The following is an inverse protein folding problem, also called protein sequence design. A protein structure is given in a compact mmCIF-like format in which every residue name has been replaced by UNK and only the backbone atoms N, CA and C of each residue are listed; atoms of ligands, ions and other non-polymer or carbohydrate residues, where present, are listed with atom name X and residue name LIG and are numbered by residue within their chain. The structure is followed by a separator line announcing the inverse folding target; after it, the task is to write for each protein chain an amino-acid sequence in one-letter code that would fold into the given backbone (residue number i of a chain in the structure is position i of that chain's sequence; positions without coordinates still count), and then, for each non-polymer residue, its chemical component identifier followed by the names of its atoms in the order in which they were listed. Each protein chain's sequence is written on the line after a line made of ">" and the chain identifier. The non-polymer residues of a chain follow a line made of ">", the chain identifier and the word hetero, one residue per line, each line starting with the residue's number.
data_IF_961778581146
#
_entry.id   IF_961778581146
#
_cell.length_a   1.000
_cell.length_b   1.000
_cell.length_c   1.000
_cell.angle_alpha   90.00
_cell.angle_beta   90.00
_cell.angle_gamma   90.00
#
_symmetry.space_group_name_H-M   'P 1'
#
loop_
_entity.id
_entity.type
_entity.pdbx_description
1 polymer ?
#
# COMPACT_ATOMS: atom_id res chain seq x y z
N UNK A 1 36.67 2.09 -13.35
CA UNK A 1 36.86 1.40 -12.16
C UNK A 1 36.54 0.27 -12.13
N UNK A 2 36.54 -0.98 -10.85
CA UNK A 2 36.95 -1.75 -11.63
C UNK A 2 35.61 -2.51 -11.07
N UNK A 3 35.63 -3.34 -11.69
CA UNK A 3 33.48 -3.93 -11.69
C UNK A 3 33.48 -4.90 -9.87
N UNK A 4 35.06 -5.10 -9.62
CA UNK A 4 34.60 -5.32 -8.66
C UNK A 4 34.43 -4.52 -7.46
N UNK A 5 34.95 -3.16 -7.22
CA UNK A 5 34.49 -2.24 -6.72
C UNK A 5 32.93 -2.04 -6.41
N UNK A 6 32.43 -2.06 -7.98
CA UNK A 6 30.98 -1.82 -7.96
C UNK A 6 30.31 -3.03 -7.31
N UNK A 7 30.55 -3.92 -7.00
CA UNK A 7 29.91 -5.34 -6.39
C UNK A 7 30.06 -5.23 -4.95
N UNK A 8 31.00 -4.85 -4.79
CA UNK A 8 31.89 -4.62 -3.19
C UNK A 8 30.69 -3.08 -2.62
N UNK A 9 30.67 -2.22 -3.40
CA UNK A 9 29.61 -1.39 -2.82
C UNK A 9 28.17 -1.36 -3.10
N UNK A 10 27.87 -2.06 -4.00
CA UNK A 10 26.49 -2.60 -3.35
C UNK A 10 26.10 -3.60 -3.40
N UNK A 11 26.82 -4.25 -2.17
CA UNK A 11 26.49 -5.21 -1.57
C UNK A 11 26.40 -4.42 -0.17
N UNK A 12 27.52 -3.24 0.12
CA UNK A 12 27.74 -2.80 1.00
C UNK A 12 26.11 -1.83 1.15
N UNK A 13 25.92 -1.13 0.34
CA UNK A 13 24.71 -0.36 -0.04
C UNK A 13 23.22 -1.24 0.58
N UNK A 14 23.30 -2.58 0.42
CA UNK A 14 21.81 -3.68 0.40
C UNK A 14 22.17 -4.22 1.52
N UNK A 15 23.68 -4.14 2.13
CA UNK A 15 23.46 -4.43 4.10
C UNK A 15 22.93 -3.31 4.48
N UNK A 16 23.19 -2.00 4.49
CA UNK A 16 22.94 -1.31 4.71
C UNK A 16 21.63 -0.43 4.89
N UNK A 17 21.09 -0.84 3.60
CA UNK A 17 19.52 -1.16 3.57
C UNK A 17 18.55 -2.10 4.21
N UNK A 18 18.95 -3.33 4.53
CA UNK A 18 18.47 -4.45 4.96
C UNK A 18 18.37 -4.02 6.96
N UNK A 19 19.48 -3.04 7.65
CA UNK A 19 19.76 -2.50 8.23
C UNK A 19 19.10 -1.42 8.94
N UNK A 20 17.99 -1.13 7.73
CA UNK A 20 17.35 0.43 7.69
C UNK A 20 18.21 1.35 8.24
N UNK A 21 19.51 1.21 7.51
CA UNK A 21 20.44 3.04 7.58
C UNK A 21 20.17 3.36 6.04
N UNK A 22 18.88 4.20 6.45
CA UNK A 22 18.61 4.35 5.13
C UNK A 22 19.35 5.37 4.16
N UNK A 23 19.90 6.08 5.00
CA UNK A 23 20.84 7.21 4.11
C UNK A 23 22.47 6.74 3.58
N UNK A 24 22.51 6.15 4.68
CA UNK A 24 23.75 5.24 3.98
C UNK A 24 23.30 4.04 2.83
N UNK A 25 22.50 3.66 3.13
CA UNK A 25 22.16 3.10 1.63
C UNK A 25 22.30 3.82 0.36
N UNK A 26 21.04 5.06 0.99
CA UNK A 26 20.95 5.31 -0.62
C UNK A 26 22.79 6.35 -1.34
N UNK A 27 23.48 6.58 -0.21
CA UNK A 27 24.51 7.18 -0.38
C UNK A 27 25.25 6.36 -1.42
N UNK A 28 25.41 4.97 -1.06
CA UNK A 28 26.21 3.69 -1.66
C UNK A 28 25.58 3.55 -2.93
N UNK A 29 24.21 3.29 -2.77
CA UNK A 29 22.78 3.12 -4.20
C UNK A 29 23.42 4.41 -5.45
N UNK A 30 23.44 5.64 -5.12
CA UNK A 30 24.20 6.81 -5.53
C UNK A 30 25.24 6.44 -6.38
N UNK A 31 26.51 6.15 -5.30
CA UNK A 31 27.90 5.67 -5.99
C UNK A 31 27.93 4.60 -6.93
N UNK A 32 27.22 3.39 -6.76
CA UNK A 32 26.76 2.32 -8.02
C UNK A 32 26.04 3.05 -8.73
N UNK A 33 25.31 4.19 -8.96
CA UNK A 33 24.79 4.44 -10.55
C UNK A 33 25.76 5.17 -11.16
N UNK A 34 26.64 6.12 -10.31
CA UNK A 34 27.76 6.90 -11.00
C UNK A 34 28.48 6.16 -12.01
N UNK A 35 28.98 5.15 -11.75
CA UNK A 35 29.82 3.47 -12.44
C UNK A 35 28.79 3.01 -13.42
N UNK A 36 27.54 2.53 -12.98
CA UNK A 36 26.94 1.85 -13.68
C UNK A 36 25.13 2.59 -13.32
N UNK A 37 24.90 3.46 -14.36
CA UNK A 37 23.54 4.31 -14.22
C UNK A 37 22.44 3.19 -14.72
N UNK A 38 22.69 2.25 -15.34
CA UNK A 38 22.22 0.89 -15.62
C UNK A 38 21.79 -0.38 -14.57
N UNK A 39 22.19 -0.21 -13.69
CA UNK A 39 22.21 -1.52 -12.72
C UNK A 39 21.20 -1.26 -12.23
N UNK A 40 20.31 -2.41 -12.92
CA UNK A 40 19.02 -2.58 -12.78
C UNK A 40 18.36 -2.86 -10.94
N UNK A 41 19.23 -3.76 -10.21
CA UNK A 41 19.41 -4.09 -9.30
C UNK A 41 19.57 -2.52 -8.08
N UNK A 42 20.30 -1.38 -8.12
CA UNK A 42 20.18 -0.39 -7.79
C UNK A 42 19.43 0.38 -8.02
N UNK A 43 19.33 0.36 -9.66
CA UNK A 43 17.81 1.75 -9.67
C UNK A 43 16.65 0.95 -9.45
N UNK A 44 16.33 -0.17 -9.33
CA UNK A 44 15.03 -0.62 -8.60
C UNK A 44 14.98 -0.32 -7.04
N UNK A 45 16.02 -1.16 -5.87
CA UNK A 45 15.91 -0.94 -4.74
C UNK A 45 16.15 0.71 -4.36
N UNK A 46 17.41 1.49 -5.04
CA UNK A 46 17.07 2.83 -4.97
C UNK A 46 15.72 3.65 -4.85
N UNK A 47 14.74 3.20 -5.95
CA UNK A 47 13.11 3.73 -6.23
C UNK A 47 12.80 3.29 -4.79
N UNK A 48 12.63 1.99 -4.67
CA UNK A 48 12.30 1.44 -3.53
C UNK A 48 12.33 1.81 -2.76
N UNK A 49 13.73 2.18 -1.90
CA UNK A 49 14.06 3.05 -0.55
C UNK A 49 13.30 4.24 -0.34
N UNK A 50 13.28 4.99 -1.70
CA UNK A 50 12.92 6.56 -2.08
C UNK A 50 11.54 6.53 -1.79
N UNK A 51 10.66 5.28 -2.31
CA UNK A 51 8.99 5.04 -2.05
C UNK A 51 9.09 4.65 -0.58
N UNK A 52 9.79 3.82 0.61
CA UNK A 52 9.34 4.00 1.78
C UNK A 52 9.26 5.25 2.81
N UNK A 53 10.53 6.22 1.86
CA UNK A 53 10.54 7.77 2.07
C UNK A 53 9.80 8.54 1.83
N UNK A 54 8.68 8.42 1.17
CA UNK A 54 7.75 9.25 0.52
C UNK A 54 8.25 10.05 -0.84
N UNK A 55 9.19 10.13 -0.65
CA UNK A 55 10.25 10.68 -1.83
C UNK A 55 9.61 10.46 -3.75
N UNK A 56 8.27 10.41 -3.66
CA UNK A 56 7.43 9.56 -4.46
C UNK A 56 7.91 10.00 -6.03
N UNK A 57 8.79 11.65 -6.28
CA UNK A 57 8.69 11.82 -7.51
C UNK A 57 10.34 11.72 -8.15
N UNK A 58 10.94 11.33 -6.96
CA UNK A 58 12.52 10.74 -7.73
C UNK A 58 11.94 9.18 -7.41
N UNK A 59 11.73 8.53 -6.59
CA UNK A 59 10.83 7.15 -6.82
C UNK A 59 10.76 6.61 -8.46
N UNK A 60 9.73 7.75 -8.49
CA UNK A 60 9.23 7.53 -10.04
C UNK A 60 10.26 7.15 -11.19
N UNK A 61 11.00 8.31 -10.74
CA UNK A 61 11.96 8.78 -11.92
C UNK A 61 13.08 7.21 -11.79
N UNK A 62 13.24 6.85 -10.90
CA UNK A 62 14.02 5.46 -11.33
C UNK A 62 13.45 4.07 -11.14
N UNK A 63 12.12 4.04 -10.46
CA UNK A 63 11.10 2.94 -10.88
C UNK A 63 10.50 3.01 -12.46
N UNK A 64 10.83 4.20 -12.82
CA UNK A 64 10.31 3.85 -14.46
C UNK A 64 11.43 3.81 -15.27
N UNK A 65 12.86 3.89 -14.98
CA UNK A 65 13.98 3.27 -15.15
C UNK A 65 14.33 1.89 -15.31
N UNK A 66 13.96 1.06 -14.27
CA UNK A 66 14.10 0.69 -13.73
C UNK A 66 12.70 -0.84 -14.81
N UNK A 67 11.76 -0.44 -14.86
CA UNK A 67 10.87 -1.12 -15.64
C UNK A 67 11.09 -0.87 -17.68
N UNK A 68 11.48 0.40 -17.86
CA UNK A 68 12.52 0.17 -18.79
C UNK A 68 13.57 -1.00 -19.51
N UNK A 69 14.51 -0.97 -18.01
CA UNK A 69 15.41 -1.89 -18.22
C UNK A 69 14.90 -3.83 -18.24
N UNK A 70 13.58 -3.93 -17.22
CA UNK A 70 12.81 -4.94 -17.13
C UNK A 70 11.30 -4.40 -16.97
N UNK A 71 10.93 -4.64 -17.85
CA UNK A 71 9.24 -4.29 -17.67
C UNK A 71 8.29 -5.09 -17.33
N UNK A 72 9.18 -6.34 -17.01
CA UNK A 72 8.13 -7.77 -16.18
C UNK A 72 8.45 -7.66 -14.79
N UNK A 73 9.13 -7.09 -14.24
CA UNK A 73 9.80 -7.41 -12.96
C UNK A 73 8.44 -6.70 -12.05
N UNK A 74 7.89 -8.00 -11.96
CA UNK A 74 6.96 -7.70 -10.92
C UNK A 74 6.83 -6.94 -9.81
N UNK A 75 7.99 -7.38 -8.92
CA UNK A 75 8.12 -5.50 -7.67
C UNK A 75 8.56 -4.30 -7.90
N UNK A 76 9.54 -3.78 -9.59
CA UNK A 76 9.50 -2.66 -10.35
C UNK A 76 7.46 -2.47 -10.53
N UNK A 77 6.85 -3.28 -10.97
CA UNK A 77 5.67 -2.75 -11.58
C UNK A 77 4.64 -2.33 -10.19
N UNK A 78 4.43 -3.08 -9.17
CA UNK A 78 4.09 -3.36 -7.88
C UNK A 78 4.39 -1.73 -7.24
N UNK A 79 5.88 -1.56 -7.21
CA UNK A 79 6.14 -0.30 -6.54
C UNK A 79 6.09 1.04 -7.35
N UNK A 80 6.13 0.97 -8.81
CA UNK A 80 5.85 1.96 -9.80
C UNK A 80 4.12 1.95 -9.78
N UNK A 81 3.27 1.71 -9.73
CA UNK A 81 2.02 1.64 -8.75
C UNK A 81 1.01 1.82 -7.91
N UNK A 82 2.02 1.50 -6.57
CA UNK A 82 2.07 2.56 -5.52
C UNK A 82 2.97 3.89 -6.04
N UNK A 83 3.49 4.43 -6.27
CA UNK A 83 4.23 5.72 -6.58
C UNK A 83 2.97 6.47 -7.24
N UNK A 84 2.55 5.88 -8.16
CA UNK A 84 1.91 6.42 -8.82
C UNK A 84 0.33 6.80 -8.34
N UNK A 85 -0.21 6.02 -7.77
CA UNK A 85 -1.26 5.82 -6.88
C UNK A 85 -1.04 7.23 -5.72
N UNK A 86 0.24 7.15 -4.74
CA UNK A 86 0.37 8.32 -4.16
C UNK A 86 0.40 9.76 -4.60
N UNK A 87 0.87 9.91 -6.00
CA UNK A 87 0.49 10.83 -6.80
C UNK A 87 -0.57 11.52 -7.41
N UNK A 88 -1.70 10.71 -6.97
CA UNK A 88 -3.01 10.57 -7.87
C UNK A 88 -3.30 10.23 -9.33
N UNK A 89 -1.91 9.28 -9.95
CA UNK A 89 -1.91 9.39 -11.43
C UNK A 89 -2.89 7.81 -11.50
N UNK A 90 -4.07 8.01 -10.74
CA UNK A 90 -4.36 6.33 -10.77
C UNK A 90 -4.91 5.68 -12.00
N UNK A 91 -4.62 5.99 -13.23
CA UNK A 91 -4.92 5.15 -14.28
C UNK A 91 -3.36 4.89 -15.18
N UNK A 92 -2.42 5.47 -14.40
CA UNK A 92 -1.26 4.89 -14.53
C UNK A 92 -1.05 3.81 -13.68
N UNK A 93 -1.07 3.87 -12.49
CA UNK A 93 -1.32 2.50 -10.99
C UNK A 93 -2.21 1.67 -11.98
N UNK A 94 -3.66 1.72 -12.08
CA UNK A 94 -4.27 0.84 -12.66
C UNK A 94 -3.08 -0.18 -14.01
N UNK A 95 -2.72 0.63 -14.81
CA UNK A 95 -2.15 0.05 -15.77
C UNK A 95 -0.86 -1.01 -15.26
N UNK A 96 -0.25 -0.26 -14.11
CA UNK A 96 1.00 -0.90 -13.45
C UNK A 96 0.36 -2.27 -12.93
N UNK A 97 -0.78 -2.38 -11.85
CA UNK A 97 -1.49 -3.12 -11.07
C UNK A 97 -2.02 -4.60 -12.31
N UNK A 98 -2.21 -4.24 -13.57
CA UNK A 98 -2.73 -4.95 -14.49
C UNK A 98 -1.63 -5.93 -14.87
N UNK A 99 -0.83 -5.39 -15.57
CA UNK A 99 0.28 -5.90 -16.06
C UNK A 99 0.86 -6.55 -14.90
N UNK A 100 1.22 -6.75 -13.99
CA UNK A 100 1.70 -6.99 -12.23
C UNK A 100 0.72 -8.67 -12.30
N UNK A 101 -0.51 -8.32 -12.23
CA UNK A 101 -1.02 -9.16 -12.41
C UNK A 101 -2.05 -10.81 -13.30
N UNK A 102 -1.05 -10.08 -14.69
CA UNK A 102 -0.45 -10.95 -15.80
C UNK A 102 0.42 -11.84 -15.41
N UNK A 103 1.79 -11.29 -14.80
CA UNK A 103 2.51 -11.82 -14.49
C UNK A 103 2.51 -13.04 -13.29
N UNK A 104 1.58 -12.70 -12.27
CA UNK A 104 1.49 -13.44 -11.01
C UNK A 104 -0.11 -13.23 -10.85
N UNK A 105 -1.01 -14.41 -11.36
CA UNK A 105 -2.53 -14.22 -10.51
C UNK A 105 -3.08 -14.48 -9.24
N UNK A 106 -1.60 -14.72 -8.44
CA UNK A 106 -1.84 -15.16 -7.53
C UNK A 106 -1.69 -14.39 -6.26
N UNK A 107 -1.52 -13.21 -5.93
CA UNK A 107 -0.54 -12.09 -5.35
C UNK A 107 -1.59 -11.28 -4.22
N UNK A 108 -2.03 -11.19 -3.04
CA UNK A 108 -3.34 -10.71 -2.66
C UNK A 108 -3.01 -9.15 -3.07
N UNK A 109 -1.25 -8.74 -2.15
CA UNK A 109 -1.47 -7.58 -1.87
C UNK A 109 -1.01 -6.07 -3.79
N UNK A 110 -1.23 -7.46 -4.65
CA UNK A 110 -1.70 -6.19 -5.49
C UNK A 110 -2.77 -6.62 -5.99
N UNK A 111 -3.73 -7.23 -5.57
CA UNK A 111 -5.34 -7.31 -6.04
C UNK A 111 -5.61 -6.06 -4.70
N UNK A 112 -5.07 -5.84 -3.59
CA UNK A 112 -5.19 -5.53 -2.85
C UNK A 112 -5.31 -3.49 -3.20
N UNK A 113 -4.45 -3.72 -3.80
CA UNK A 113 -3.47 -2.20 -4.14
C UNK A 113 -4.26 -1.72 -5.82
N UNK A 114 -4.68 -2.66 -6.67
CA UNK A 114 -5.75 -2.63 -7.82
C UNK A 114 -6.86 -2.34 -7.26
N UNK A 115 -7.50 -2.76 -6.51
CA UNK A 115 -8.82 -2.65 -5.37
C UNK A 115 -8.71 -1.10 -5.26
N UNK A 116 -7.78 -0.88 -4.60
CA UNK A 116 -7.90 1.37 -4.25
C UNK A 116 -7.52 1.53 -4.76
N UNK A 117 -6.78 0.98 -6.25
CA UNK A 117 -6.97 2.34 -7.51
C UNK A 117 -8.17 2.28 -8.01
N UNK A 118 -8.40 1.07 -8.16
CA UNK A 118 -10.24 1.30 -8.84
C UNK A 118 -10.96 1.74 -7.77
N UNK A 119 -11.20 1.93 -6.67
CA UNK A 119 -12.24 2.82 -5.70
C UNK A 119 -12.15 4.70 -6.05
N UNK A 120 -10.27 5.00 -6.18
CA UNK A 120 -10.12 5.96 -6.67
C UNK A 120 -11.04 6.39 -8.03
N UNK A 121 -10.86 5.49 -9.04
CA UNK A 121 -11.47 5.51 -10.23
C UNK A 121 -12.99 5.70 -9.75
N UNK A 122 -13.53 5.95 -9.09
CA UNK A 122 -15.08 5.36 -9.38
C UNK A 122 -15.53 3.76 -9.34
N UNK A 123 -14.71 3.49 -9.68
CA UNK A 123 -15.15 1.76 -10.30
C UNK A 123 -15.57 0.99 -9.42
N UNK A 124 -16.48 1.06 -8.19
CA UNK A 124 -16.61 0.36 -6.98
C UNK A 124 -16.86 -1.02 -6.91
N UNK A 125 -17.26 -1.57 -8.02
CA UNK A 125 -17.78 -3.04 -8.45
C UNK A 125 -16.33 -3.21 -8.17
N UNK A 126 -15.99 -2.99 -9.54
CA UNK A 126 -14.45 -3.66 -9.82
C UNK A 126 -13.32 -3.76 -8.54
N UNK A 127 -13.33 -3.02 -7.99
CA UNK A 127 -12.58 -2.38 -6.49
C UNK A 127 -13.07 -3.73 -5.33
N UNK A 128 -14.04 -3.91 -5.31
CA UNK A 128 -14.61 -4.81 -4.64
C UNK A 128 -14.52 -6.09 -4.80
N UNK A 129 -14.51 -6.73 -6.18
CA UNK A 129 -14.11 -7.62 -6.67
C UNK A 129 -12.64 -8.22 -6.67
N UNK A 130 -12.08 -7.37 -6.87
CA UNK A 130 -10.27 -6.89 -6.70
C UNK A 130 -9.81 -7.43 -4.62
N UNK A 131 -10.62 -6.45 -3.81
CA UNK A 131 -10.37 -7.42 -2.57
C UNK A 131 -11.26 -8.51 -2.49
N UNK A 132 -11.54 -9.04 -2.67
CA UNK A 132 -12.58 -10.28 -2.78
C UNK A 132 -11.45 -11.47 -3.09
N UNK A 133 -11.15 -10.98 -4.34
CA UNK A 133 -10.12 -12.13 -4.84
C UNK A 133 -8.77 -11.73 -3.86
N UNK A 134 -8.04 -10.24 -3.93
CA UNK A 134 -7.18 -10.80 -2.44
C UNK A 134 -7.44 -11.63 -1.18
N UNK A 135 -8.66 -11.44 -0.76
CA UNK A 135 -9.50 -12.69 0.42
C UNK A 135 -9.26 -14.16 -0.05
N UNK A 136 -9.60 -13.94 -1.04
CA UNK A 136 -9.68 -15.78 -1.74
C UNK A 136 -8.10 -16.05 -1.59
N UNK A 137 -7.41 -15.53 -2.21
CA UNK A 137 -5.87 -15.51 -2.34
C UNK A 137 -5.01 -15.93 -0.90
N UNK A 138 -6.16 -15.11 -0.07
CA UNK A 138 -5.28 -14.79 1.07
C UNK A 138 -6.25 -14.31 2.52
N UNK A 139 -7.06 -15.63 3.03
CA UNK A 139 -8.00 -15.59 3.68
C UNK A 139 -8.08 -14.52 4.69
N UNK A 140 -6.50 -14.29 5.39
CA UNK A 140 -6.22 -13.41 6.65
C UNK A 140 -5.56 -12.26 6.14
N UNK A 141 -5.58 -11.80 4.79
CA UNK A 141 -5.71 -10.65 4.48
C UNK A 141 -5.82 -9.09 4.95
N UNK A 142 -5.94 -8.77 6.40
CA UNK A 142 -6.26 -7.83 7.12
C UNK A 142 -6.82 -6.75 6.08
N UNK A 143 -5.52 -6.06 4.91
CA UNK A 143 -6.16 -4.88 4.75
C UNK A 143 -7.39 -5.20 3.28
N UNK A 144 -7.36 -6.06 2.91
CA UNK A 144 -8.55 -6.22 2.06
C UNK A 144 -10.03 -6.42 2.75
N UNK A 145 -9.81 -7.32 4.01
CA UNK A 145 -11.07 -7.23 5.40
C UNK A 145 -11.23 -6.01 5.15
N UNK A 146 -10.31 -5.09 5.77
CA UNK A 146 -10.78 -3.87 6.13
C UNK A 146 -11.26 -2.23 4.77
N UNK A 147 -10.31 -2.79 3.87
CA UNK A 147 -11.07 -1.95 2.67
C UNK A 147 -12.17 -2.48 1.83
N UNK A 148 -12.40 -3.68 2.19
CA UNK A 148 -13.71 -4.28 1.55
C UNK A 148 -14.85 -3.90 2.35
N UNK A 149 -14.52 -4.21 3.97
CA UNK A 149 -15.73 -3.50 5.33
C UNK A 149 -15.80 -2.05 5.08
N UNK A 150 -14.79 -1.24 5.00
CA UNK A 150 -14.62 0.50 4.12
C UNK A 150 -15.76 0.64 3.16
N UNK A 151 -15.41 0.01 1.83
CA UNK A 151 -16.72 0.21 0.93
C UNK A 151 -17.81 -0.42 0.87
N UNK A 152 -18.05 -1.37 1.34
CA UNK A 152 -19.53 -2.08 1.33
C UNK A 152 -19.68 -1.37 2.31
N UNK A 153 -19.50 -0.91 3.64
CA UNK A 153 -20.10 0.04 4.70
C UNK A 153 -20.31 1.70 4.41
N UNK A 154 -19.75 2.16 3.16
CA UNK A 154 -19.96 3.51 2.04
C UNK A 154 -20.98 3.26 1.52
N UNK A 155 -21.22 2.05 0.86
CA UNK A 155 -22.43 1.50 -0.29
C UNK A 155 -23.76 0.93 0.35
N UNK A 156 -23.71 1.32 2.12
CA UNK A 156 -24.79 0.93 3.21
C UNK A 156 -25.04 -1.08 3.00
N UNK A 157 -24.46 -1.57 2.48
CA UNK A 157 -24.08 -3.11 2.88
C UNK A 157 -23.58 -3.14 4.24
N UNK A 158 -24.05 -2.69 5.06
CA UNK A 158 -23.90 -2.98 6.54
C UNK A 158 -23.54 -3.92 7.38
N UNK A 159 -24.41 -5.22 6.94
CA UNK A 159 -24.00 -6.48 7.49
C UNK A 159 -22.87 -7.15 6.84
N UNK A 160 -22.79 -6.84 5.81
CA UNK A 160 -21.16 -7.81 4.75
C UNK A 160 -20.45 -6.99 5.43
N UNK A 161 -20.30 -5.41 5.43
CA UNK A 161 -19.52 -4.56 6.06
C UNK A 161 -18.76 -5.36 7.38
N UNK A 162 -19.85 -4.98 8.22
CA UNK A 162 -19.87 -5.26 9.92
C UNK A 162 -18.87 -7.22 9.92
N UNK A 163 -18.95 -8.19 9.08
CA UNK A 163 -18.14 -9.16 9.13
C UNK A 163 -16.67 -9.00 8.79
N UNK A 164 -16.96 -8.11 7.44
CA UNK A 164 -15.33 -7.57 7.13
C UNK A 164 -14.15 -7.02 8.04
N UNK A 165 -14.78 -6.09 8.79
CA UNK A 165 -14.36 -5.21 10.12
C UNK A 165 -14.28 -6.41 11.20
N UNK A 166 -15.11 -7.43 11.53
CA UNK A 166 -14.70 -8.10 12.92
C UNK A 166 -14.06 -9.15 12.72
N UNK A 167 -13.85 -9.82 11.17
CA UNK A 167 -12.58 -10.52 10.54
C UNK A 167 -11.27 -10.09 10.80
N UNK A 168 -11.21 -8.61 10.03
CA UNK A 168 -9.69 -7.90 10.57
C UNK A 168 -9.37 -7.77 12.03
N UNK A 169 -10.42 -7.47 12.80
CA UNK A 169 -10.57 -6.89 14.00
C UNK A 169 -9.77 -8.51 15.02
N UNK A 170 -10.91 -9.41 14.40
CA UNK A 170 -9.73 -11.04 15.00
C UNK A 170 -8.81 -11.45 15.05
N UNK A 171 -8.02 -10.75 13.96
CA UNK A 171 -6.77 -10.91 13.51
C UNK A 171 -5.92 -10.05 13.94
N UNK A 172 -6.46 -8.73 14.03
CA UNK A 172 -5.60 -7.64 14.33
C UNK A 172 -6.47 -6.60 15.35
N UNK A 173 -6.50 -6.75 16.52
CA UNK A 173 -7.75 -5.95 16.99
C UNK A 173 -7.28 -4.75 17.64
N UNK A 174 -6.20 -4.23 17.05
CA UNK A 174 -5.67 -2.86 17.10
C UNK A 174 -5.16 -2.56 15.68
N UNK A 175 -6.11 -2.79 15.13
CA UNK A 175 -5.65 -2.11 12.92
C UNK A 175 -6.67 -0.87 13.41
N UNK A 176 -5.70 0.00 13.25
CA UNK A 176 -6.30 1.56 13.31
C UNK A 176 -7.52 2.05 12.33
N UNK A 177 -7.16 1.43 10.72
CA UNK A 177 -8.08 1.90 9.91
C UNK A 177 -9.14 0.18 9.89
N UNK A 178 -9.34 -0.35 10.63
CA UNK A 178 -10.70 -1.49 10.68
C UNK A 178 -11.21 -1.24 12.11
N UNK A 179 -10.56 -0.27 12.89
CA UNK A 179 -11.20 -0.13 14.27
C UNK A 179 -12.46 1.54 14.12
N UNK A 180 -11.33 2.11 13.40
CA UNK A 180 -12.24 3.67 12.60
C UNK A 180 -13.42 3.55 11.88
N UNK A 181 -13.09 2.28 10.84
CA UNK A 181 -14.05 2.29 10.21
C UNK A 181 -15.46 1.10 10.93
N UNK A 182 -14.95 0.52 11.35
CA UNK A 182 -15.95 -0.41 12.02
C UNK A 182 -16.62 0.76 13.34
N UNK A 183 -16.01 1.33 14.15
CA UNK A 183 -16.80 2.18 14.94
C UNK A 183 -17.73 3.35 14.09
N UNK A 184 -17.15 3.65 13.14
CA UNK A 184 -18.46 4.54 12.15
C UNK A 184 -18.82 4.20 11.82
N UNK A 185 -19.08 2.20 11.29
CA UNK A 185 -20.37 1.45 10.85
C UNK A 185 -21.44 1.03 12.35
N UNK A 186 -20.44 1.60 13.46
CA UNK A 186 -21.41 1.15 14.52
C UNK A 186 -21.75 2.24 15.14
N UNK A 187 -21.54 3.41 14.29
CA UNK A 187 -22.78 4.71 14.62
C UNK A 187 -23.65 4.68 13.81
N UNK A 188 -23.20 3.87 12.89
CA UNK A 188 -24.73 4.14 11.62
C UNK A 188 -25.61 3.03 12.72
N UNK A 189 -25.54 2.05 13.12
CA UNK A 189 -26.08 1.22 13.90
C UNK A 189 -26.92 1.48 15.06
N UNK A 190 -26.86 2.74 16.14
CA UNK A 190 -26.99 3.40 17.23
C UNK A 190 -26.19 2.81 18.21
N UNK A 191 -24.82 1.76 17.98
CA UNK A 191 -24.23 1.57 19.15
C UNK A 191 -23.01 2.24 19.58
N UNK A 192 -23.15 3.63 19.82
CA UNK A 192 -22.58 4.75 20.16
C UNK A 192 -21.53 4.09 21.23
N UNK A 193 -22.05 3.59 22.72
CA UNK A 193 -21.12 3.10 23.37
C UNK A 193 -19.86 2.29 23.08
N UNK A 194 -20.16 1.67 22.12
CA UNK A 194 -19.22 0.14 21.24
C UNK A 194 -18.44 1.19 20.58
N UNK A 195 -19.03 1.81 19.62
CA UNK A 195 -18.92 2.58 18.48
C UNK A 195 -17.46 3.78 18.85
N UNK A 196 -17.57 4.33 19.99
CA UNK A 196 -16.59 5.43 20.58
C UNK A 196 -15.35 4.19 21.05
N UNK A 197 -15.49 3.23 21.85
CA UNK A 197 -14.29 2.23 22.00
C UNK A 197 -13.35 2.32 21.10
N UNK A 198 -14.22 1.48 19.83
CA UNK A 198 -13.52 1.37 18.47
C UNK A 198 -12.86 2.48 17.66
N UNK A 199 -13.69 3.56 18.03
CA UNK A 199 -12.85 4.76 17.04
C UNK A 199 -11.75 5.68 17.88
N UNK A 200 -11.59 5.46 19.14
CA UNK A 200 -10.66 5.90 20.29
C UNK A 200 -9.38 5.17 19.75
N UNK A 201 -9.92 3.64 19.34
CA UNK A 201 -8.61 3.02 19.15
C UNK A 201 -7.70 3.06 17.77
N UNK A 202 -8.63 3.68 17.31
CA UNK A 202 -8.53 3.70 15.35
C UNK A 202 -7.38 5.13 15.39
N UNK A 203 -8.82 6.47 15.83
CA UNK A 203 -8.50 7.60 15.57
C UNK A 203 -7.00 8.46 17.08
N UNK A 204 -7.46 7.59 18.21
CA UNK A 204 -7.46 8.15 19.01
C UNK A 204 -8.12 9.13 19.63
N UNK A 205 -8.56 10.16 19.60
CA UNK A 205 -9.39 10.91 19.82
C UNK A 205 -10.73 11.40 19.26
N UNK A 206 -11.62 11.91 20.23
CA UNK A 206 -13.05 12.23 19.65
C UNK A 206 -13.06 13.70 20.77
N UNK A 207 -13.48 14.66 19.57
CA UNK A 207 -14.20 16.29 20.23
C UNK A 207 -14.94 16.22 19.84
N UNK A 208 -16.01 16.81 21.04
CA UNK A 208 -17.47 17.09 21.22
C UNK A 208 -17.17 18.41 21.07
N UNK A 209 -18.37 18.88 20.03
CA UNK A 209 -18.72 20.55 19.95
C UNK A 209 -19.87 20.52 20.37
N UNK A 210 -20.19 21.42 20.73
CA UNK A 210 -22.26 22.13 21.39
C UNK A 210 -22.89 21.93 20.05
N UNK A 211 -22.74 21.67 19.05
CA UNK A 211 -23.69 21.49 18.08
C UNK A 211 -23.28 19.97 17.31
N UNK A 212 -21.83 19.63 17.11
CA UNK A 212 -21.75 18.19 16.45
C UNK A 212 -20.89 17.45 17.34
N UNK A 213 -20.44 16.25 16.89
CA UNK A 213 -19.04 15.85 17.45
C UNK A 213 -18.21 15.21 15.87
N UNK A 214 -16.78 16.18 16.39
CA UNK A 214 -15.75 15.64 14.95
C UNK A 214 -14.72 14.50 15.64
N UNK A 215 -14.43 13.44 14.83
CA UNK A 215 -13.72 13.00 15.21
C UNK A 215 -12.20 13.22 14.35
N UNK A 216 -11.28 13.22 15.27
CA UNK A 216 -9.87 14.03 14.54
C UNK A 216 -8.94 12.76 14.77
#
# INVERSE_FOLDING_TARGET
>A
MDTKTLNETFALAYQNHQKNNLDIAKNLYEKVLNIDPNHFKTVFLLGSLLTQNKNFNLAKKLLKKANQIDPNHLLTLNNLGLVYYELGEFQKALGCYEKAIKIEKNNAPIYNNLGNTLKELGKIKEAISCYERAIQINTNYLAAHSNLGKILGENNNIHEAKKHYEKALNLNPNLKEACDGYGRLLLKLNQHNKALAYIRKGSGSIRFTEKNFKII
#
